data_IF_635376485545
#
_entry.id   IF_635376485545
#
_cell.length_a   1.000
_cell.length_b   1.000
_cell.length_c   1.000
_cell.angle_alpha   90.00
_cell.angle_beta   90.00
_cell.angle_gamma   90.00
#
_symmetry.space_group_name_H-M   'P 1'
#
loop_
_entity.id
_entity.type
_entity.pdbx_description
1 polymer ?
#
# COMPACT_ATOMS: atom_id res chain seq x y z
N UNK A 1 -38.63 -12.24 10.72
CA UNK A 1 -38.52 -13.86 10.30
C UNK A 1 -38.68 -13.83 8.26
N UNK A 2 -37.13 -14.24 8.19
CA UNK A 2 -35.90 -14.71 8.69
C UNK A 2 -34.69 -14.52 8.50
N UNK A 3 -34.13 -14.51 9.21
CA UNK A 3 -32.19 -13.77 9.06
C UNK A 3 -32.39 -14.97 8.70
N UNK A 4 -31.28 -15.61 7.88
CA UNK A 4 -30.42 -16.92 6.99
C UNK A 4 -28.96 -16.63 8.02
N UNK A 5 -28.52 -17.27 8.87
CA UNK A 5 -27.52 -17.37 9.37
C UNK A 5 -26.82 -18.28 8.83
N UNK A 6 -25.54 -17.70 7.97
CA UNK A 6 -24.26 -18.71 7.73
C UNK A 6 -23.39 -17.65 8.10
N UNK A 7 -23.12 -18.36 8.90
CA UNK A 7 -22.21 -19.76 9.17
C UNK A 7 -20.93 -19.16 9.82
N UNK A 8 -20.34 -19.17 10.85
CA UNK A 8 -19.06 -18.76 11.14
C UNK A 8 -17.97 -20.15 11.12
N UNK A 9 -17.59 -20.54 9.68
CA UNK A 9 -16.96 -21.43 9.70
C UNK A 9 -15.03 -21.17 9.73
N UNK A 10 -14.73 -21.34 10.25
CA UNK A 10 -12.91 -20.60 10.65
C UNK A 10 -12.58 -20.80 9.21
N UNK A 11 -11.61 -19.87 9.03
CA UNK A 11 -10.63 -20.09 7.91
C UNK A 11 -9.63 -21.19 8.25
N UNK A 12 -9.78 -22.09 7.35
CA UNK A 12 -8.68 -23.22 7.20
C UNK A 12 -7.50 -22.99 7.95
N UNK A 13 -7.02 -23.75 8.92
CA UNK A 13 -6.42 -23.70 9.91
C UNK A 13 -4.83 -24.21 8.72
N UNK A 14 -4.20 -23.43 7.91
CA UNK A 14 -3.10 -24.22 7.38
C UNK A 14 -1.98 -23.69 8.65
N UNK A 15 -1.42 -24.99 8.56
CA UNK A 15 -0.47 -25.67 9.37
C UNK A 15 0.93 -24.85 9.30
N UNK A 16 0.58 -23.35 9.95
CA UNK A 16 1.80 -22.51 9.97
C UNK A 16 2.49 -22.92 11.29
N UNK A 17 3.60 -23.45 10.58
CA UNK A 17 4.57 -24.25 12.29
C UNK A 17 4.77 -22.92 13.12
N UNK A 18 4.26 -22.58 13.94
CA UNK A 18 4.98 -21.26 14.82
C UNK A 18 6.15 -22.17 15.90
N UNK A 19 7.10 -21.90 15.26
CA UNK A 19 8.14 -22.20 16.34
C UNK A 19 8.88 -20.97 16.90
N UNK A 20 8.86 -20.83 18.76
CA UNK A 20 9.96 -19.93 18.98
C UNK A 20 10.94 -19.69 18.78
N UNK A 21 11.76 -19.39 18.38
CA UNK A 21 13.18 -18.72 17.58
C UNK A 21 13.91 -18.48 18.99
N UNK A 22 14.72 -19.48 18.84
CA UNK A 22 15.74 -19.91 20.20
C UNK A 22 17.40 -19.67 19.38
N UNK A 23 17.45 -18.53 18.43
CA UNK A 23 18.48 -18.43 18.16
C UNK A 23 19.19 -17.18 18.43
N UNK A 24 20.55 -16.69 18.80
CA UNK A 24 21.12 -15.62 19.88
C UNK A 24 21.06 -14.58 18.60
N UNK A 25 19.86 -13.84 18.44
CA UNK A 25 20.04 -12.49 17.63
C UNK A 25 18.57 -11.64 17.42
N UNK A 26 17.80 -12.05 18.20
CA UNK A 26 16.73 -11.55 18.63
C UNK A 26 16.51 -10.47 19.29
N UNK A 27 17.29 -9.84 19.93
CA UNK A 27 17.43 -8.78 20.84
C UNK A 27 17.05 -7.50 20.11
N UNK A 28 16.22 -7.20 18.90
CA UNK A 28 16.16 -6.04 18.33
C UNK A 28 15.23 -5.87 18.15
N UNK A 29 13.89 -7.13 17.57
CA UNK A 29 12.65 -6.61 17.43
C UNK A 29 11.97 -8.08 18.34
N UNK A 30 11.03 -8.17 19.27
CA UNK A 30 10.71 -8.81 20.02
C UNK A 30 8.96 -9.74 19.76
N UNK A 31 8.51 -9.34 18.65
CA UNK A 31 7.78 -9.11 18.53
C UNK A 31 7.13 -9.75 16.95
N UNK A 32 7.98 -9.78 16.65
CA UNK A 32 7.60 -10.59 15.18
C UNK A 32 7.51 -11.74 14.97
N UNK A 33 6.96 -12.29 14.04
CA UNK A 33 6.40 -13.74 13.75
C UNK A 33 7.38 -13.96 12.73
N UNK A 34 8.26 -15.33 12.54
CA UNK A 34 8.80 -15.88 11.82
C UNK A 34 7.68 -16.54 11.27
N UNK A 35 7.13 -16.65 9.61
CA UNK A 35 6.56 -17.94 8.90
C UNK A 35 7.52 -18.17 7.95
N UNK A 36 6.98 -19.55 7.19
CA UNK A 36 7.73 -19.91 6.01
C UNK A 36 6.39 -19.84 5.19
N UNK A 37 7.00 -20.48 3.92
CA UNK A 37 5.48 -20.61 2.90
C UNK A 37 5.90 -22.05 2.66
N UNK A 38 5.18 -22.34 1.74
CA UNK A 38 4.66 -23.97 1.25
C UNK A 38 6.12 -24.72 0.91
N UNK A 39 6.87 -23.80 0.56
CA UNK A 39 8.60 -24.21 -0.07
C UNK A 39 9.46 -24.09 0.68
N UNK A 40 9.18 -23.29 1.89
CA UNK A 40 10.14 -23.25 3.15
C UNK A 40 10.81 -21.73 3.14
N UNK A 41 10.78 -20.90 2.51
CA UNK A 41 10.96 -20.10 2.19
C UNK A 41 10.55 -19.17 3.61
N UNK A 42 11.53 -18.01 4.61
CA UNK A 42 11.39 -17.72 5.91
C UNK A 42 11.20 -16.52 5.83
N UNK A 43 10.27 -15.82 6.24
CA UNK A 43 10.09 -14.60 6.12
C UNK A 43 9.75 -13.85 7.80
N UNK A 44 9.43 -12.44 7.76
CA UNK A 44 9.13 -11.92 9.10
C UNK A 44 8.18 -11.05 8.69
N UNK A 45 6.86 -11.17 9.72
CA UNK A 45 6.00 -10.21 9.65
C UNK A 45 6.05 -9.90 11.30
N UNK A 46 5.06 -8.70 11.27
CA UNK A 46 4.31 -8.11 12.65
C UNK A 46 2.52 -8.65 12.49
N UNK A 47 1.91 -8.89 14.10
CA UNK A 47 0.71 -10.01 14.08
C UNK A 47 0.07 -8.58 14.61
N UNK A 48 -0.52 -8.29 13.32
CA UNK A 48 -1.71 -7.10 13.96
C UNK A 48 -3.07 -7.77 13.89
N UNK A 49 -3.19 -8.85 13.73
CA UNK A 49 -5.05 -9.47 14.01
C UNK A 49 -4.88 -10.72 13.08
N UNK A 50 -5.86 -9.95 12.12
CA UNK A 50 -6.50 -10.76 11.24
C UNK A 50 -5.97 -10.71 9.38
N UNK A 51 -4.99 -9.61 10.14
CA UNK A 51 -3.60 -9.63 8.85
C UNK A 51 -1.93 -9.45 9.42
N UNK A 52 -1.14 -9.52 8.47
CA UNK A 52 -0.11 -9.51 8.68
C UNK A 52 0.69 -7.97 8.32
N UNK A 53 1.44 -7.39 9.23
CA UNK A 53 2.15 -5.90 8.92
C UNK A 53 3.18 -6.19 8.69
N UNK A 54 3.46 -5.31 8.12
CA UNK A 54 5.30 -4.88 7.91
C UNK A 54 6.28 -5.02 8.71
N UNK A 55 7.29 -5.94 9.16
CA UNK A 55 7.92 -5.75 10.16
C UNK A 55 8.80 -4.30 10.65
N UNK A 56 7.98 -3.21 10.65
CA UNK A 56 8.50 -2.18 10.82
C UNK A 56 9.09 -1.92 12.29
N UNK A 57 9.68 -1.26 13.02
CA UNK A 57 9.48 -0.50 14.19
C UNK A 57 8.52 -0.08 14.87
N UNK A 58 7.48 -0.09 15.55
CA UNK A 58 6.39 0.50 15.87
C UNK A 58 6.05 0.90 17.55
N UNK A 59 6.87 2.03 17.64
CA UNK A 59 6.59 2.14 18.66
C UNK A 59 7.96 1.34 20.11
N UNK A 60 7.82 1.77 21.21
CA UNK A 60 8.87 0.40 21.92
C UNK A 60 8.46 -0.78 22.13
N UNK A 61 7.23 -0.95 21.99
CA UNK A 61 6.81 -2.61 22.38
C UNK A 61 6.43 -3.15 21.04
N UNK A 62 6.61 -2.72 19.58
CA UNK A 62 6.47 -3.33 18.61
C UNK A 62 4.96 -4.23 18.49
N UNK A 63 3.96 -3.29 19.15
CA UNK A 63 2.82 -4.12 19.41
C UNK A 63 1.61 -3.44 18.05
N UNK A 64 1.67 -4.39 16.83
CA UNK A 64 1.18 -4.24 15.90
C UNK A 64 -0.89 -4.04 16.15
N UNK A 65 -0.98 -5.25 16.70
CA UNK A 65 -2.45 -4.90 17.23
C UNK A 65 -2.87 -3.54 17.78
N UNK A 66 -2.25 -3.68 19.17
CA UNK A 66 -1.98 -2.28 19.23
C UNK A 66 -2.30 -1.25 18.48
N UNK A 67 -0.85 -1.03 17.59
CA UNK A 67 -0.81 0.40 16.97
C UNK A 67 -2.19 0.08 15.87
N UNK A 68 -2.71 -0.90 14.85
CA UNK A 68 -3.83 -0.82 14.17
C UNK A 68 -5.43 -0.38 14.97
N UNK A 69 -5.41 -0.71 16.21
CA UNK A 69 -6.36 0.08 17.43
C UNK A 69 -6.60 1.75 17.04
N UNK A 70 -5.24 1.82 17.07
CA UNK A 70 -4.86 3.10 17.07
C UNK A 70 -4.83 4.25 16.65
N UNK A 71 -4.60 3.77 14.97
CA UNK A 71 -4.89 3.94 13.54
C UNK A 71 -6.33 4.01 13.68
N UNK A 72 -7.28 2.96 14.27
CA UNK A 72 -8.94 2.72 14.31
C UNK A 72 -9.29 4.12 15.27
N UNK A 73 -8.66 4.68 16.30
CA UNK A 73 -8.89 5.31 17.29
C UNK A 73 -8.66 6.93 16.93
N UNK A 74 -7.81 7.06 15.74
CA UNK A 74 -7.12 8.17 15.50
C UNK A 74 -8.13 9.10 15.56
N UNK A 75 -7.58 10.76 15.89
CA UNK A 75 -8.41 11.58 16.10
C UNK A 75 -8.05 12.69 14.51
N UNK A 76 -9.48 12.76 13.47
CA UNK A 76 -9.20 13.03 12.80
C UNK A 76 -9.59 14.63 12.97
N UNK A 77 -9.20 15.64 11.86
CA UNK A 77 -9.23 16.79 11.32
C UNK A 77 -10.19 16.86 10.23
N UNK A 78 -10.89 17.79 10.59
CA UNK A 78 -12.02 17.99 9.20
C UNK A 78 -11.63 18.22 7.71
N UNK A 79 -9.84 19.17 7.53
CA UNK A 79 -8.84 18.67 6.64
C UNK A 79 -8.18 18.20 6.07
N UNK A 80 -8.13 17.08 7.06
CA UNK A 80 -7.02 15.78 7.04
C UNK A 80 -7.57 14.91 5.58
N UNK A 81 -6.19 14.97 4.73
CA UNK A 81 -6.56 14.18 3.49
C UNK A 81 -5.88 12.57 3.62
N UNK A 82 -6.34 11.28 3.45
CA UNK A 82 -6.60 10.42 3.54
C UNK A 82 -5.72 9.83 2.10
N UNK A 83 -4.76 8.95 1.65
CA UNK A 83 -3.94 8.39 1.23
C UNK A 83 -3.91 6.77 1.21
N UNK A 84 -4.74 6.11 0.78
CA UNK A 84 -5.34 4.85 0.71
C UNK A 84 -5.14 3.63 -0.35
N UNK A 85 -3.79 2.58 0.17
CA UNK A 85 -3.57 2.26 -1.30
C UNK A 85 -2.94 0.73 -0.78
N UNK A 86 -3.44 -0.54 -1.51
CA UNK A 86 -2.46 -1.80 -1.56
C UNK A 86 -1.11 -1.29 -1.20
N UNK A 87 -0.61 -1.80 -1.10
CA UNK A 87 1.22 -2.06 -1.57
C UNK A 87 1.46 -2.05 -3.09
N UNK A 88 2.50 -0.81 -3.45
CA UNK A 88 2.87 -1.14 -5.17
C UNK A 88 1.69 -0.59 -6.22
N UNK A 89 0.62 0.27 -5.45
CA UNK A 89 -0.23 0.45 -6.37
C UNK A 89 0.30 2.68 -7.07
N UNK A 90 0.89 2.91 -7.12
CA UNK A 90 1.27 3.85 -7.35
C UNK A 90 1.77 5.04 -6.03
N UNK A 91 1.46 4.77 -4.54
CA UNK A 91 1.40 5.44 -3.40
C UNK A 91 2.70 6.87 -3.04
N UNK A 92 3.49 6.52 -3.81
CA UNK A 92 4.78 7.43 -3.86
C UNK A 92 4.46 8.73 -5.20
N UNK A 93 3.96 7.97 -6.27
CA UNK A 93 3.64 9.12 -7.26
C UNK A 93 3.02 9.81 -6.68
N UNK A 94 1.48 9.22 -6.69
CA UNK A 94 -0.15 9.87 -6.35
C UNK A 94 0.59 10.48 -4.95
N UNK A 95 0.94 10.27 -4.26
CA UNK A 95 1.44 11.22 -3.00
C UNK A 95 1.76 12.71 -3.20
N UNK A 96 3.02 12.02 -3.93
CA UNK A 96 3.57 13.42 -4.43
C UNK A 96 2.94 14.71 -5.22
N UNK A 97 2.56 13.70 -6.20
CA UNK A 97 0.94 15.12 -7.02
C UNK A 97 0.03 15.42 -6.08
N UNK A 98 -0.32 14.46 -4.94
CA UNK A 98 -1.32 15.00 -3.97
C UNK A 98 -0.41 16.39 -2.96
N UNK A 99 0.66 16.11 -2.62
CA UNK A 99 1.45 17.27 -1.51
C UNK A 99 1.27 18.42 -2.28
N UNK A 100 2.29 18.28 -4.27
CA UNK A 100 2.47 19.70 -4.39
C UNK A 100 0.93 20.22 -4.83
N UNK A 101 0.03 19.51 -5.14
CA UNK A 101 -1.65 20.32 -5.70
C UNK A 101 -2.25 21.38 -3.93
N UNK A 102 -1.37 20.36 -3.16
CA UNK A 102 -2.57 21.21 -1.89
C UNK A 102 -1.43 21.85 -1.11
N UNK A 103 -0.29 21.97 -1.30
CA UNK A 103 0.54 23.10 -1.03
C UNK A 103 0.71 23.82 -1.92
N UNK A 104 0.35 23.64 -3.47
CA UNK A 104 0.81 24.77 -4.75
C UNK A 104 1.80 24.98 -5.32
N UNK A 105 2.53 24.10 -4.98
CA UNK A 105 4.32 23.81 -5.34
C UNK A 105 4.66 22.83 -6.32
N UNK A 106 5.09 22.75 -6.56
CA UNK A 106 6.03 22.09 -7.94
C UNK A 106 7.45 21.67 -6.86
N UNK A 107 7.57 21.85 -5.86
CA UNK A 107 8.89 21.32 -5.27
C UNK A 107 8.57 19.98 -4.32
N UNK A 108 9.60 19.39 -4.87
CA UNK A 108 9.24 18.09 -4.86
C UNK A 108 9.66 17.31 -2.93
N UNK A 109 9.03 16.70 -2.26
CA UNK A 109 9.52 15.95 -1.04
C UNK A 109 10.27 15.10 -0.68
N UNK A 110 11.12 15.43 0.10
CA UNK A 110 12.34 13.61 0.66
C UNK A 110 11.60 12.92 0.74
N UNK A 111 12.28 11.79 0.75
CA UNK A 111 11.46 10.04 1.21
C UNK A 111 11.45 10.27 2.08
N UNK A 112 12.28 10.68 3.31
CA UNK A 112 11.98 11.03 4.70
C UNK A 112 10.67 11.74 5.03
N UNK A 113 10.38 13.18 4.72
CA UNK A 113 9.23 14.11 4.55
C UNK A 113 7.76 13.07 4.06
N UNK A 114 7.79 11.99 2.85
CA UNK A 114 6.99 11.26 2.49
C UNK A 114 6.53 10.27 3.64
N UNK A 115 7.58 9.61 4.67
CA UNK A 115 7.75 8.08 5.15
C UNK A 115 6.52 8.81 6.68
N UNK A 116 7.17 10.24 6.62
CA UNK A 116 6.05 11.04 7.89
C UNK A 116 5.02 10.82 7.76
N UNK A 117 4.34 10.89 6.56
CA UNK A 117 2.96 11.05 6.48
C UNK A 117 2.63 9.36 6.37
N UNK A 118 3.23 8.43 6.59
CA UNK A 118 2.75 6.80 7.00
C UNK A 118 1.83 6.86 8.13
N UNK A 119 0.79 6.69 8.20
CA UNK A 119 0.18 6.38 10.18
C UNK A 119 0.73 4.62 10.16
N UNK A 120 0.71 3.91 9.44
CA UNK A 120 1.08 2.28 8.91
C UNK A 120 2.59 2.15 10.22
N UNK A 121 3.35 3.43 10.08
CA UNK A 121 4.93 3.07 10.22
C UNK A 121 5.40 3.81 10.80
N UNK A 122 4.29 5.05 12.01
CA UNK A 122 4.80 5.73 12.76
C UNK A 122 3.70 5.51 13.81
N UNK A 123 4.21 5.72 15.11
CA UNK A 123 2.90 6.02 16.56
C UNK A 123 2.48 7.15 16.16
N UNK A 124 0.85 6.74 16.60
CA UNK A 124 -0.31 7.78 16.18
C UNK A 124 -0.11 9.46 16.37
N UNK A 125 0.69 9.26 17.72
CA UNK A 125 1.13 10.65 18.50
C UNK A 125 1.83 11.32 17.81
N UNK A 126 2.77 10.30 16.80
CA UNK A 126 3.83 11.50 15.84
C UNK A 126 3.04 12.76 14.98
N UNK A 127 1.52 12.28 15.03
CA UNK A 127 0.58 13.21 13.95
C UNK A 127 -0.14 14.25 14.97
N UNK A 128 -0.23 14.31 15.47
CA UNK A 128 -0.34 14.99 16.58
C UNK A 128 -0.05 16.63 16.64
N UNK A 129 1.01 17.07 15.87
CA UNK A 129 2.34 18.28 15.83
C UNK A 129 2.02 18.59 14.57
N UNK A 130 1.59 17.50 13.74
CA UNK A 130 1.98 18.06 12.08
C UNK A 130 0.55 19.15 12.10
N UNK A 131 0.67 20.07 10.94
CA UNK A 131 0.35 20.99 10.58
C UNK A 131 -0.74 21.13 9.75
N UNK A 132 -1.67 21.23 9.64
CA UNK A 132 -3.42 21.08 8.96
C UNK A 132 -2.87 21.97 7.43
N UNK A 133 -3.66 21.33 6.59
CA UNK A 133 -4.19 19.87 6.19
C UNK A 133 -3.21 19.30 6.42
N UNK A 134 -3.27 17.64 6.95
CA UNK A 134 -2.17 16.60 7.22
C UNK A 134 -2.67 15.45 5.81
N UNK A 135 -1.12 15.56 5.42
CA UNK A 135 -1.81 14.28 4.52
C UNK A 135 -1.80 12.49 5.43
N UNK A 136 -2.13 11.91 5.72
CA UNK A 136 -2.31 10.75 6.27
C UNK A 136 -2.05 9.59 5.38
N UNK A 137 -1.18 9.15 4.96
CA UNK A 137 -1.21 7.70 4.14
C UNK A 137 -1.18 6.36 4.59
N UNK A 138 -1.86 5.61 3.86
CA UNK A 138 -1.98 3.92 4.89
C UNK A 138 -1.92 3.08 3.71
N UNK A 139 -1.73 1.76 4.03
CA UNK A 139 -2.32 0.78 3.24
C UNK A 139 -3.47 -0.73 4.38
N UNK A 140 -3.36 -0.13 5.20
CA UNK A 140 -4.14 -0.61 6.58
C UNK A 140 -5.52 -0.97 5.79
N UNK A 141 -6.11 -2.08 5.50
CA UNK A 141 -7.33 -2.63 5.03
C UNK A 141 -8.66 -1.68 5.80
N UNK A 142 -9.70 -1.12 4.96
CA UNK A 142 -10.54 -0.36 4.65
C UNK A 142 -11.35 -0.23 6.45
N UNK A 143 -11.35 -2.04 7.07
CA UNK A 143 -12.18 -2.09 8.00
C UNK A 143 -11.36 -1.39 9.18
N UNK A 144 -10.28 -0.76 9.21
CA UNK A 144 -9.00 -0.18 10.26
C UNK A 144 -9.09 1.35 10.24
N UNK A 145 -9.33 1.97 9.09
CA UNK A 145 -9.67 2.95 8.63
C UNK A 145 -10.20 3.75 10.03
N UNK A 146 -9.77 5.41 10.24
CA UNK A 146 -9.96 5.59 11.39
C UNK A 146 -11.48 6.10 11.17
N UNK A 147 -12.23 5.69 12.73
CA UNK A 147 -13.86 5.45 12.51
C UNK A 147 -14.22 7.11 12.32
N UNK A 148 -13.24 8.46 13.24
CA UNK A 148 -13.48 9.53 12.66
C UNK A 148 -13.60 10.06 11.49
N UNK A 149 -12.75 9.65 10.04
CA UNK A 149 -12.78 9.71 8.86
C UNK A 149 -13.94 9.84 8.41
N UNK A 150 -14.88 8.19 8.88
CA UNK A 150 -16.14 8.45 8.24
C UNK A 150 -17.19 9.09 8.81
N UNK A 151 -17.12 9.49 10.38
CA UNK A 151 -17.99 10.32 10.78
C UNK A 151 -17.99 11.72 10.34
N UNK A 152 -16.42 12.45 9.90
CA UNK A 152 -16.09 13.83 9.20
C UNK A 152 -16.55 13.89 8.06
N UNK A 153 -16.25 12.83 7.42
CA UNK A 153 -16.63 12.53 5.88
C UNK A 153 -15.28 13.51 5.01
N UNK A 154 -14.16 12.62 5.91
CA UNK A 154 -12.71 13.48 5.13
C UNK A 154 -12.68 12.97 3.52
N UNK A 155 -11.85 13.91 3.14
CA UNK A 155 -11.65 13.47 1.64
C UNK A 155 -10.58 11.95 1.75
N UNK A 156 -10.97 11.22 0.92
CA UNK A 156 -10.18 9.63 0.82
C UNK A 156 -10.23 9.59 -0.78
N UNK A 157 -9.07 9.32 -0.60
CA UNK A 157 -8.36 8.97 -2.15
C UNK A 157 -7.92 7.70 -2.43
N UNK A 158 -8.17 6.53 -2.85
CA UNK A 158 -8.20 5.02 -2.70
C UNK A 158 -7.48 5.10 -4.41
N UNK A 159 -5.95 4.32 -3.92
CA UNK A 159 -5.09 4.50 -5.41
C UNK A 159 -5.13 2.88 -5.84
N UNK A 160 -5.43 2.17 -6.99
CA UNK A 160 -5.40 0.96 -7.56
C UNK A 160 -4.84 0.79 -8.60
N UNK A 161 -4.00 -0.69 -8.39
CA UNK A 161 -2.96 -0.67 -9.83
C UNK A 161 -3.38 -2.24 -10.36
N UNK A 162 -3.41 -2.45 -11.52
CA UNK A 162 -3.67 -4.04 -12.09
C UNK A 162 -2.75 -5.38 -11.12
N UNK A 163 -3.49 -6.50 -10.61
CA UNK A 163 -2.98 -6.99 -9.74
C UNK A 163 -1.63 -7.78 -9.85
N UNK A 164 -1.59 -7.60 -11.42
CA UNK A 164 0.00 -8.70 -11.70
C UNK A 164 1.04 -7.63 -11.85
N UNK A 165 0.80 -6.46 -12.33
CA UNK A 165 1.82 -5.37 -11.55
C UNK A 165 2.43 -5.47 -10.54
N UNK A 166 0.74 -5.23 -9.40
CA UNK A 166 1.28 -4.97 -8.10
C UNK A 166 2.49 -6.72 -7.72
N UNK A 167 1.73 -7.74 -8.13
CA UNK A 167 2.68 -8.33 -7.73
C UNK A 167 4.32 -8.44 -7.97
N UNK A 168 4.57 -8.22 -9.44
CA UNK A 168 5.73 -7.81 -9.78
C UNK A 168 6.81 -7.08 -8.60
N UNK A 169 5.51 -5.49 -8.74
CA UNK A 169 6.39 -4.55 -8.24
C UNK A 169 6.47 -5.03 -6.87
N UNK A 170 6.01 -5.84 -6.36
CA UNK A 170 6.01 -5.86 -4.77
C UNK A 170 7.21 -7.33 -3.90
N UNK A 171 7.14 -8.06 -5.48
CA UNK A 171 8.36 -9.12 -5.13
C UNK A 171 9.94 -8.44 -5.33
N UNK A 172 9.59 -7.42 -6.61
CA UNK A 172 11.22 -6.84 -6.06
C UNK A 172 11.45 -5.73 -5.43
N UNK A 173 10.22 -4.72 -4.65
CA UNK A 173 10.57 -4.53 -3.65
C UNK A 173 11.06 -5.35 -2.32
N UNK A 174 10.31 -6.16 -2.15
CA UNK A 174 10.98 -7.31 -0.71
C UNK A 174 11.91 -7.84 -1.11
N UNK A 175 13.13 -8.25 -2.01
CA UNK A 175 13.72 -8.75 -2.99
C UNK A 175 15.30 -7.88 -3.00
N UNK A 176 14.76 -6.34 -2.76
CA UNK A 176 15.53 -5.49 -2.81
C UNK A 176 16.33 -4.90 -1.25
N UNK A 177 15.30 -5.52 -0.26
CA UNK A 177 15.34 -5.14 1.23
C UNK A 177 16.36 -6.09 1.70
N UNK A 178 17.21 -5.67 2.66
CA UNK A 178 17.15 -6.40 3.56
C UNK A 178 16.66 -7.01 4.95
N UNK A 179 16.86 -8.59 5.23
CA UNK A 179 15.81 -8.48 6.90
C UNK A 179 16.04 -7.03 7.36
N UNK A 180 14.64 -7.39 7.98
CA UNK A 180 13.38 -8.85 8.23
C UNK A 180 12.47 -8.40 6.70
N UNK A 181 12.78 -7.04 6.39
CA UNK A 181 11.71 -7.04 5.06
C UNK A 181 12.07 -7.46 3.76
N UNK A 182 12.45 -8.53 3.78
CA UNK A 182 13.26 -9.33 2.65
C UNK A 182 12.34 -10.84 2.15
N UNK A 183 12.28 -10.93 1.63
CA UNK A 183 11.41 -11.95 1.07
C UNK A 183 12.26 -13.05 0.47
N UNK A 184 12.53 -14.25 0.88
CA UNK A 184 13.96 -14.94 0.12
C UNK A 184 13.48 -15.94 -1.06
N UNK A 185 12.78 -16.23 -1.17
CA UNK A 185 11.62 -17.01 -2.69
C UNK A 185 12.33 -16.38 -3.67
N UNK A 186 11.66 -17.25 -4.72
CA UNK A 186 11.94 -16.87 -6.54
C UNK A 186 10.19 -16.15 -6.48
N UNK A 187 10.40 -15.31 -7.33
CA UNK A 187 8.91 -14.83 -7.99
C UNK A 187 8.05 -16.15 -7.96
N UNK A 188 8.34 -17.28 -8.71
CA UNK A 188 7.35 -17.89 -8.40
C UNK A 188 6.36 -18.69 -6.97
N UNK A 189 7.61 -18.66 -6.43
CA UNK A 189 7.18 -19.15 -5.12
C UNK A 189 6.21 -17.89 -4.49
N UNK A 190 6.64 -16.52 -4.60
CA UNK A 190 6.02 -15.38 -4.13
C UNK A 190 4.62 -15.34 -4.72
N UNK A 191 4.12 -15.45 -5.69
CA UNK A 191 3.03 -15.75 -6.93
C UNK A 191 2.27 -16.15 -6.11
N UNK A 192 2.38 -17.70 -5.89
CA UNK A 192 1.84 -19.13 -5.37
C UNK A 192 1.25 -18.30 -3.98
N UNK A 193 2.55 -18.19 -2.65
CA UNK A 193 1.80 -17.30 -1.79
C UNK A 193 0.81 -16.40 -1.90
N UNK A 194 1.13 -15.09 -2.58
CA UNK A 194 -0.22 -14.18 -3.00
C UNK A 194 -1.45 -14.98 -3.08
N UNK A 195 -1.35 -15.83 -4.23
CA UNK A 195 -2.81 -16.62 -4.38
C UNK A 195 -3.35 -17.40 -3.40
N UNK A 196 -2.29 -17.89 -2.85
CA UNK A 196 -3.46 -18.65 -1.24
C UNK A 196 -3.39 -18.55 -0.44
N UNK A 197 -2.69 -17.49 -0.21
CA UNK A 197 -3.17 -17.22 1.32
C UNK A 197 -2.73 -15.64 1.66
N UNK A 198 -2.35 -15.16 0.51
CA UNK A 198 -1.81 -13.12 0.74
C UNK A 198 -0.49 -12.91 1.50
N UNK A 199 -0.49 -11.83 1.77
CA UNK A 199 1.10 -11.42 2.44
C UNK A 199 0.70 -10.46 3.38
N UNK A 200 2.16 -9.31 3.52
CA UNK A 200 1.49 -8.30 4.57
C UNK A 200 0.38 -7.45 4.01
N UNK A 201 -0.43 -6.59 5.01
CA UNK A 201 -1.71 -6.17 4.79
C UNK A 201 -2.88 -7.28 3.89
N UNK A 202 -2.77 -8.43 3.66
CA UNK A 202 -3.67 -9.59 3.84
C UNK A 202 -3.30 -9.86 2.16
N UNK A 203 -4.66 -10.93 1.73
CA UNK A 203 -4.59 -11.01 0.17
C UNK A 203 -5.08 -10.02 -0.65
N UNK A 204 -4.37 -9.77 -1.31
CA UNK A 204 -4.71 -8.79 -2.53
C UNK A 204 -6.17 -8.81 -3.17
N UNK A 205 -6.80 -9.80 -3.38
CA UNK A 205 -8.05 -9.64 -4.18
C UNK A 205 -9.37 -9.41 -2.97
N UNK A 206 -9.06 -10.24 -2.00
CA UNK A 206 -9.93 -9.46 -0.72
C UNK A 206 -9.64 -8.15 -0.27
N UNK A 207 -8.34 -7.73 -0.09
CA UNK A 207 -8.18 -5.97 -0.33
C UNK A 207 -9.03 -5.21 -1.27
N UNK A 208 -8.95 -5.55 -2.52
CA UNK A 208 -9.85 -4.72 -3.22
C UNK A 208 -10.86 -5.10 -3.40
N UNK A 209 -11.55 -6.21 -2.67
CA UNK A 209 -13.22 -6.15 -2.65
C UNK A 209 -13.69 -5.62 -1.68
N UNK A 210 -12.47 -5.63 -0.57
CA UNK A 210 -13.14 -5.09 0.89
C UNK A 210 -13.15 -3.16 0.52
N UNK A 211 -12.66 -2.73 -0.28
CA UNK A 211 -12.58 -1.63 -0.49
C UNK A 211 -13.84 -1.12 -1.48
N UNK A 212 -14.10 -2.23 -2.08
CA UNK A 212 -15.45 -2.19 -2.83
C UNK A 212 -16.20 -1.72 -2.23
N UNK A 213 -16.70 -3.08 -1.55
CA UNK A 213 -17.87 -2.95 -0.51
C UNK A 213 -17.77 -1.78 0.52
N UNK A 214 -16.86 -1.21 0.88
CA UNK A 214 -16.48 -0.30 1.95
C UNK A 214 -17.21 1.13 1.44
N UNK A 215 -16.94 1.54 -0.09
CA UNK A 215 -17.16 2.60 -1.07
C UNK A 215 -18.38 1.98 -0.78
N UNK A 216 -19.21 1.42 -1.53
CA UNK A 216 -20.61 1.25 -1.74
C UNK A 216 -21.41 1.12 -0.28
N UNK A 217 -21.01 0.44 0.65
CA UNK A 217 -21.37 0.79 1.78
C UNK A 217 -21.42 2.48 2.47
N UNK A 218 -20.81 3.28 2.00
CA UNK A 218 -20.28 4.33 2.67
C UNK A 218 -20.87 5.08 1.46
N UNK A 219 -21.75 5.55 0.61
CA UNK A 219 -22.39 6.17 -0.56
C UNK A 219 -21.83 7.94 -0.54
N UNK A 220 -22.13 8.22 1.06
CA UNK A 220 -22.29 9.27 1.86
C UNK A 220 -20.61 9.63 1.52
N UNK A 221 -19.84 8.90 1.63
CA UNK A 221 -18.28 9.45 1.73
C UNK A 221 -17.84 9.57 0.44
N UNK A 222 -17.05 11.00 0.32
CA UNK A 222 -16.19 11.57 -1.18
C UNK A 222 -15.49 10.00 -1.26
N UNK A 223 -15.66 9.29 -1.95
CA UNK A 223 -13.33 8.50 -1.86
C UNK A 223 -13.45 8.62 -3.93
N UNK A 224 -12.76 9.51 -4.11
CA UNK A 224 -11.61 9.17 -5.05
C UNK A 224 -10.81 8.10 -5.20
N UNK A 225 -11.41 7.55 -6.35
CA UNK A 225 -10.72 6.13 -6.81
C UNK A 225 -9.52 6.55 -7.86
N UNK A 226 -8.21 6.45 -7.73
CA UNK A 226 -7.52 6.40 -8.84
C UNK A 226 -6.58 5.31 -9.08
N UNK A 227 -7.11 5.36 -10.47
CA UNK A 227 -5.83 3.83 -11.13
C UNK A 227 -5.02 4.34 -11.73
N UNK A 228 -3.98 3.54 -11.11
CA UNK A 228 -2.37 4.12 -12.47
C UNK A 228 -2.31 4.01 -13.41
N UNK A 229 -3.13 3.13 -14.40
CA UNK A 229 -2.97 2.56 -15.80
C UNK A 229 -3.32 3.91 -16.29
N UNK A 230 -4.68 4.80 -15.81
CA UNK A 230 -5.43 6.04 -16.44
C UNK A 230 -4.22 7.17 -15.70
N UNK A 231 -3.66 7.20 -14.37
CA UNK A 231 -2.75 8.11 -14.91
C UNK A 231 -1.60 8.47 -15.22
N UNK A 232 -1.52 7.00 -15.73
CA UNK A 232 0.00 6.68 -16.46
C UNK A 232 -0.54 7.25 -18.19
N UNK A 233 -1.66 6.72 -18.74
CA UNK A 233 -2.02 7.20 -19.96
C UNK A 233 -2.26 8.54 -20.10
N UNK A 234 -2.54 9.47 -19.36
CA UNK A 234 -2.64 10.77 -19.04
C UNK A 234 -2.45 11.46 -17.76
N UNK A 235 -1.19 11.68 -17.59
CA UNK A 235 -0.77 12.14 -16.49
C UNK A 235 -1.06 13.50 -15.56
N UNK A 236 -1.62 14.35 -17.01
CA UNK A 236 -2.02 15.53 -17.07
C UNK A 236 -3.57 15.97 -15.97
N UNK A 237 -4.63 14.85 -17.08
CA UNK A 237 -5.96 14.57 -16.57
C UNK A 237 -5.84 14.22 -15.17
N UNK A 238 -5.37 12.78 -15.08
CA UNK A 238 -5.25 12.37 -14.24
C UNK A 238 -4.81 13.49 -12.90
N UNK A 239 -3.58 14.61 -12.52
CA UNK A 239 -3.41 15.52 -11.84
C UNK A 239 -4.67 16.76 -11.65
N UNK A 240 -5.06 17.05 -12.89
CA UNK A 240 -6.35 17.82 -12.75
C UNK A 240 -7.67 17.23 -12.62
N UNK A 241 -7.78 15.97 -12.63
CA UNK A 241 -9.14 15.07 -11.37
C UNK A 241 -8.50 15.31 -9.95
N UNK A 242 -7.74 15.05 -9.44
CA UNK A 242 -6.87 15.52 -8.23
C UNK A 242 -7.26 16.69 -7.74
N UNK A 243 -6.92 17.69 -8.64
CA UNK A 243 -7.29 18.93 -8.49
C UNK A 243 -8.69 19.56 -8.05
N UNK A 244 -9.64 19.18 -9.28
CA UNK A 244 -11.00 18.95 -9.01
C UNK A 244 -11.66 18.58 -7.61
N UNK A 245 -11.09 16.97 -7.45
CA UNK A 245 -11.36 16.34 -6.10
C UNK A 245 -11.37 17.09 -4.79
N UNK A 246 -9.97 17.30 -5.14
CA UNK A 246 -8.96 18.09 -3.55
C UNK A 246 -9.91 19.72 -3.57
N UNK A 247 -10.15 20.36 -4.51
CA UNK A 247 -10.89 21.38 -4.84
C UNK A 247 -9.67 22.85 -4.25
N UNK A 248 -8.07 22.43 -4.66
CA UNK A 248 -7.19 22.90 -4.44
C UNK A 248 -7.12 24.18 -5.14
N UNK A 249 -8.11 24.71 -6.04
CA UNK A 249 -8.21 25.95 -6.80
C UNK A 249 -6.89 26.00 -7.34
N UNK A 250 -5.84 24.93 -8.02
CA UNK A 250 -4.82 25.06 -8.78
C UNK A 250 -4.83 25.72 -10.03
N UNK A 251 -4.26 26.43 -10.99
CA UNK A 251 -4.55 26.80 -12.62
C UNK A 251 -4.36 25.20 -13.23
N UNK A 252 -4.57 25.33 -14.10
CA UNK A 252 -4.25 24.31 -15.44
C UNK A 252 -2.93 24.31 -15.63
N UNK A 253 -2.24 25.27 -15.32
CA UNK A 253 -0.89 25.33 -16.18
C UNK A 253 -0.05 24.34 -14.72
N UNK A 254 -0.33 25.20 -13.53
CA UNK A 254 0.25 24.08 -12.73
C UNK A 254 -0.17 22.87 -12.66
N UNK A 255 -1.28 22.33 -12.93
CA UNK A 255 -1.38 20.83 -13.20
C UNK A 255 -0.57 20.24 -13.83
N UNK A 256 0.06 20.82 -15.05
CA UNK A 256 0.65 20.37 -16.01
C UNK A 256 2.15 20.65 -15.97
N UNK A 257 2.80 22.17 -14.81
CA UNK A 257 3.87 21.48 -13.98
C UNK A 257 4.35 20.48 -13.11
N UNK A 258 2.97 20.24 -12.32
CA UNK A 258 2.95 19.21 -12.09
C UNK A 258 2.78 17.70 -11.87
N UNK A 259 2.74 17.61 -13.25
CA UNK A 259 2.38 16.61 -13.86
C UNK A 259 4.15 16.16 -14.64
N UNK A 260 4.23 17.44 -15.03
CA UNK A 260 5.98 17.06 -15.55
C UNK A 260 6.86 17.38 -14.52
N UNK A 261 6.91 17.49 -13.76
CA UNK A 261 7.20 17.78 -12.29
C UNK A 261 7.46 16.05 -11.76
N UNK A 262 6.56 15.37 -11.77
CA UNK A 262 6.02 13.97 -11.30
C UNK A 262 6.18 12.96 -12.16
N UNK A 263 7.12 13.25 -13.15
CA UNK A 263 7.32 12.12 -14.20
C UNK A 263 8.51 10.97 -13.83
N UNK A 264 8.48 9.65 -14.18
CA UNK A 264 9.31 8.76 -13.29
C UNK A 264 10.48 8.89 -13.40
N UNK A 265 11.17 9.76 -14.35
CA UNK A 265 12.76 9.75 -14.06
C UNK A 265 13.08 11.16 -14.02
N UNK A 266 12.47 11.96 -13.13
CA UNK A 266 12.20 12.97 -12.63
C UNK A 266 12.31 12.68 -11.23
N UNK A 267 11.34 11.71 -10.90
CA UNK A 267 11.09 11.45 -9.33
C UNK A 267 12.19 10.46 -8.97
N UNK A 268 12.86 9.29 -10.16
CA UNK A 268 13.65 8.41 -9.42
C UNK A 268 14.86 9.38 -9.03
N UNK A 269 14.90 10.24 -9.92
CA UNK A 269 16.66 10.86 -10.05
C UNK A 269 16.37 12.03 -8.72
N UNK A 270 15.17 12.48 -8.64
CA UNK A 270 15.46 13.06 -7.06
C UNK A 270 15.18 12.31 -5.78
N UNK A 271 14.67 10.95 -6.01
CA UNK A 271 14.64 10.45 -4.65
C UNK A 271 16.38 9.87 -4.54
N UNK A 272 17.02 9.70 -5.43
CA UNK A 272 18.28 8.91 -5.44
C UNK A 272 19.51 9.79 -4.81
N UNK A 273 18.93 11.23 -5.12
CA UNK A 273 19.33 12.27 -4.30
C UNK A 273 19.14 12.62 -2.99
N UNK A 274 17.83 12.58 -2.47
CA UNK A 274 17.22 12.67 -1.42
C UNK A 274 17.57 11.82 -0.54
N UNK A 275 17.49 11.06 -0.86
CA UNK A 275 17.07 9.48 0.18
C UNK A 275 18.17 9.36 1.65
N UNK A 276 17.46 9.66 2.38
CA UNK A 276 18.53 9.22 3.64
C UNK A 276 19.20 8.34 4.42
N UNK A 277 20.57 8.35 5.01
CA UNK A 277 21.31 7.18 4.76
C UNK A 277 20.37 5.88 5.08
N UNK A 278 20.01 6.52 6.56
CA UNK A 278 18.89 5.32 7.58
C UNK A 278 18.09 4.54 6.64
N UNK A 279 17.15 5.27 5.36
CA UNK A 279 16.60 4.28 4.89
C UNK A 279 17.34 3.98 3.94
N UNK A 280 18.37 3.90 3.03
CA UNK A 280 18.92 3.80 2.10
C UNK A 280 19.85 2.10 3.09
N UNK A 281 19.78 2.09 4.36
CA UNK A 281 19.97 1.56 4.67
C UNK A 281 19.41 -0.08 5.53
N UNK A 282 18.04 -0.08 4.53
CA UNK A 282 16.84 -0.82 4.45
C UNK A 282 17.16 -1.90 2.49
N UNK A 283 17.92 -1.24 2.18
CA UNK A 283 17.98 -1.79 0.94
C UNK A 283 19.47 -2.38 0.69
N UNK A 284 19.30 -3.80 -0.01
CA UNK A 284 20.54 -4.95 -0.46
C UNK A 284 21.19 -3.74 -1.28
N UNK A 285 22.65 -3.56 -1.17
CA UNK A 285 23.43 -2.82 -1.97
C UNK A 285 23.28 -1.15 -1.61
N UNK A 286 22.72 -0.94 -0.76
CA UNK A 286 21.93 0.68 -0.60
C UNK A 286 21.13 1.16 -2.22
N UNK A 287 20.74 0.28 -2.72
CA UNK A 287 20.12 0.89 -3.81
C UNK A 287 18.59 0.61 -3.57
N UNK A 288 18.23 1.74 -3.92
CA UNK A 288 16.71 1.85 -2.95
C UNK A 288 15.56 1.50 -5.02
N UNK A 289 15.36 0.48 -4.67
CA UNK A 289 14.29 0.08 -5.96
C UNK A 289 12.74 0.35 -5.86
N UNK A 290 12.55 1.55 -5.28
CA UNK A 290 11.37 2.33 -5.36
C UNK A 290 10.65 2.62 -6.85
N UNK A 291 11.47 3.27 -7.68
CA UNK A 291 11.30 3.73 -9.08
C UNK A 291 11.88 2.31 -9.78
N UNK A 292 11.23 1.36 -10.01
CA UNK A 292 11.53 -0.06 -11.09
C UNK A 292 11.52 0.37 -12.18
N UNK A 293 10.57 0.28 -12.98
CA UNK A 293 10.35 0.37 -14.36
C UNK A 293 9.12 1.89 -14.39
N UNK A 294 8.19 1.82 -13.21
CA UNK A 294 7.24 2.71 -13.59
C UNK A 294 6.20 2.73 -14.58
N UNK A 295 6.23 1.52 -15.33
CA UNK A 295 5.24 0.99 -16.51
C UNK A 295 3.95 0.60 -15.98
N UNK A 296 2.95 0.15 -17.35
CA UNK A 296 1.97 -0.31 -16.79
C UNK A 296 2.28 -2.05 -18.26
N UNK A 297 2.02 -3.03 -17.59
CA UNK A 297 2.58 -4.63 -18.36
C UNK A 297 3.56 -5.14 -18.09
N UNK A 298 4.38 -4.54 -16.94
CA UNK A 298 5.75 -5.68 -16.99
C UNK A 298 5.83 -6.69 -16.62
N UNK A 299 4.11 -7.18 -15.71
CA UNK A 299 4.10 -8.45 -15.31
C UNK A 299 4.29 -9.61 -16.60
N UNK A 300 4.12 -9.30 -17.67
CA UNK A 300 4.49 -10.13 -19.20
C UNK A 300 5.78 -10.12 -18.57
N UNK A 301 7.40 -9.69 -18.37
CA UNK A 301 8.14 -9.90 -18.47
C UNK A 301 8.43 -11.55 -17.19
N UNK A 302 7.74 -11.27 -16.06
CA UNK A 302 7.57 -12.19 -14.93
C UNK A 302 7.09 -13.79 -15.23
N UNK A 303 5.43 -13.07 -16.02
CA UNK A 303 4.80 -14.25 -15.87
C UNK A 303 5.12 -15.54 -16.76
N UNK A 304 5.29 -16.63 -16.47
CA UNK A 304 4.78 -17.46 -17.40
C UNK A 304 3.91 -17.74 -17.74
N UNK A 305 3.16 -18.08 -19.14
CA UNK A 305 2.19 -18.30 -19.65
C UNK A 305 1.41 -19.40 -18.41
N UNK A 306 1.71 -20.29 -17.66
CA UNK A 306 1.19 -21.18 -16.92
C UNK A 306 0.59 -20.46 -15.70
N UNK A 307 1.66 -19.46 -15.53
CA UNK A 307 1.24 -18.21 -13.89
C UNK A 307 -0.16 -17.09 -14.53
N UNK A 308 0.40 -16.91 -15.99
CA UNK A 308 -1.16 -16.04 -16.18
C UNK A 308 -2.21 -16.72 -16.23
N UNK A 309 -2.22 -17.98 -16.68
CA UNK A 309 -3.57 -18.58 -16.98
C UNK A 309 -4.44 -19.26 -15.63
N UNK A 310 -3.29 -19.57 -14.52
CA UNK A 310 -3.69 -19.37 -13.48
C UNK A 310 -4.40 -18.44 -12.39
N UNK A 311 -3.42 -17.02 -13.34
CA UNK A 311 -3.86 -15.98 -11.98
C UNK A 311 -5.45 -15.65 -12.80
N UNK A 312 -5.37 -15.15 -14.53
CA UNK A 312 -6.51 -15.24 -14.84
C UNK A 312 -8.22 -16.25 -14.45
N UNK A 313 -7.30 -17.33 -14.22
CA UNK A 313 -8.77 -18.16 -13.52
C UNK A 313 -9.41 -17.88 -12.11
N UNK A 314 -8.20 -17.67 -11.39
CA UNK A 314 -8.57 -17.17 -10.30
C UNK A 314 -8.70 -15.66 -10.03
N UNK A 315 -8.84 -14.41 -10.68
CA UNK A 315 -8.64 -13.67 -11.15
C UNK A 315 -10.56 -13.73 -11.41
N UNK A 316 -11.22 -13.90 -12.15
CA UNK A 316 -12.27 -14.34 -12.95
C UNK A 316 -13.19 -14.68 -11.61
N UNK A 317 -12.70 -15.36 -11.27
CA UNK A 317 -13.51 -16.63 -9.83
C UNK A 317 -13.65 -15.32 -8.67
N UNK A 318 -12.79 -15.08 -7.89
CA UNK A 318 -12.62 -14.02 -6.73
C UNK A 318 -13.19 -12.70 -7.08
N UNK A 319 -13.03 -11.99 -8.48
CA UNK A 319 -13.16 -10.45 -8.70
C UNK A 319 -13.93 -10.35 -9.50
N UNK A 320 -15.12 -11.59 -9.99
CA UNK A 320 -16.08 -11.36 -10.69
C UNK A 320 -17.43 -10.03 -10.74
N UNK A 321 -17.11 -9.76 -9.36
CA UNK A 321 -18.49 -8.50 -9.28
C UNK A 321 -17.52 -7.29 -8.81
N UNK A 322 -16.35 -6.96 -9.04
CA UNK A 322 -15.29 -6.14 -9.06
C UNK A 322 -15.86 -5.31 -10.25
N UNK A 323 -15.87 -3.86 -9.68
CA UNK A 323 -16.13 -2.80 -10.59
C UNK A 323 -14.83 -2.32 -11.71
N UNK A 324 -13.86 -2.31 -11.17
CA UNK A 324 -12.80 -1.69 -11.47
C UNK A 324 -11.82 -2.11 -13.18
N UNK A 325 -12.34 -1.87 -14.00
CA UNK A 325 -11.62 -2.33 -14.97
C UNK A 325 -10.23 -1.73 -15.22
N UNK A 326 -9.12 -3.02 -15.00
CA UNK A 326 -7.71 -2.59 -15.25
C UNK A 326 -7.57 -2.89 -17.15
N UNK A 327 -6.13 -1.82 -17.00
CA UNK A 327 -5.81 -1.97 -18.46
C UNK A 327 -4.20 -2.67 -17.85
N UNK A 328 -3.85 -4.22 -18.84
CA UNK A 328 -2.87 -4.58 -18.60
C UNK A 328 -1.63 -4.46 -19.10
N UNK A 329 -1.51 -3.29 -19.90
CA UNK A 329 -0.79 -2.97 -21.00
C UNK A 329 -1.63 -1.45 -21.41
N UNK A 330 0.04 -0.75 -21.72
CA UNK A 330 -0.46 0.82 -22.37
C UNK A 330 0.39 0.70 -23.64
#
# INVERSE_FOLDING_TARGET
MTMSSRGDEPVADVDVTTTPCTSDTTHLLPRLVELADRFGNKFYVGNAGDYWHPPFPIGADHDYRTHVRQIRDMEIRDDDIMICSYPKTGGHWQQEIIHMLVYKTTRMCSEGEKAFCFIDFSPVSTFADVSSPRLLVTHVPFRYLPRQAFQKKIKIIYLERNPKDVLVSYYNQLHSHVPPLHYPGTFEHFFRLNLEVGFVYGDLFDYLMEWQNGREAHPDLQICTSVYEDMKLDPVEGVERFNAYLCTGCSDELCEEIAAACSFDRMKSHKDATTPAWLKAMFREKKLEFYRKGEVGDWKNWFSVAMNEEFDAEYKKRMSEYKTIYKYTL
#
